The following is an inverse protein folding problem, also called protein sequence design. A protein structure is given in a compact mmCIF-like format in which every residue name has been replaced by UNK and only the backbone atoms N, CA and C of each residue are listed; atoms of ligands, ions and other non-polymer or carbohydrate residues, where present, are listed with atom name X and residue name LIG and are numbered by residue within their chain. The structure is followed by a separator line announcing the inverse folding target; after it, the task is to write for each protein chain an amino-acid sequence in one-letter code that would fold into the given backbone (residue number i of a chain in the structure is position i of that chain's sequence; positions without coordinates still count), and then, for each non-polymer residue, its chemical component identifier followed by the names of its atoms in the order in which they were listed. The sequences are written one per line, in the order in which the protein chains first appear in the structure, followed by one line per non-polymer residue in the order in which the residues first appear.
data_IF_446753065093
#
_entry.id   IF_446753065093
#
_cell.length_a   1.000
_cell.length_b   1.000
_cell.length_c   1.000
_cell.angle_alpha   90.00
_cell.angle_beta   90.00
_cell.angle_gamma   90.00
#
_symmetry.space_group_name_H-M   'P 1'
#
loop_
_entity.id
_entity.type
_entity.pdbx_description
1 polymer ?
#
# COMPACT_ATOMS: atom_id res chain seq x y z
N UNK A 1 -0.47 14.36 -13.37
CA UNK A 1 -0.82 12.92 -12.29
C UNK A 1 -2.11 12.86 -12.00
N UNK A 2 -2.71 11.81 -12.11
CA UNK A 2 -4.00 11.56 -11.85
C UNK A 2 -4.25 11.69 -10.32
N UNK A 3 -5.38 11.95 -9.73
CA UNK A 3 -5.64 12.59 -7.92
C UNK A 3 -6.44 11.09 -7.51
N UNK A 4 -6.34 10.79 -6.19
CA UNK A 4 -6.77 9.32 -5.53
C UNK A 4 -8.40 9.33 -6.26
N UNK A 5 -8.93 10.51 -6.04
CA UNK A 5 -10.44 10.72 -6.23
C UNK A 5 -10.86 9.85 -8.19
N UNK A 6 -9.54 10.19 -9.11
CA UNK A 6 -9.48 9.65 -10.46
C UNK A 6 -9.60 8.28 -10.14
N UNK A 7 -9.02 7.93 -9.48
CA UNK A 7 -8.84 6.51 -9.72
C UNK A 7 -9.50 5.02 -9.15
N UNK A 8 -10.57 6.09 -8.28
CA UNK A 8 -11.41 5.59 -6.95
C UNK A 8 -13.38 5.88 -7.63
N UNK A 9 -12.93 6.60 -8.32
CA UNK A 9 -14.26 7.46 -8.65
C UNK A 9 -15.47 6.34 -9.11
N UNK A 10 -16.87 6.51 -8.46
CA UNK A 10 -17.56 5.01 -9.15
C UNK A 10 -16.90 3.62 -8.74
N UNK A 11 -15.72 3.30 -8.27
CA UNK A 11 -15.60 1.88 -7.96
C UNK A 11 -15.14 1.31 -6.42
N UNK A 12 -15.27 2.58 -6.07
CA UNK A 12 -15.51 2.00 -4.40
C UNK A 12 -16.04 3.12 -3.47
N UNK A 13 -16.86 2.85 -2.18
CA UNK A 13 -17.53 3.61 -1.31
C UNK A 13 -16.78 4.87 -0.55
N UNK A 14 -15.47 5.18 -1.19
CA UNK A 14 -14.78 5.87 -0.39
C UNK A 14 -15.47 7.20 -0.30
N UNK A 15 -15.29 7.49 0.83
CA UNK A 15 -15.97 9.36 1.48
C UNK A 15 -15.21 10.30 0.96
N UNK A 16 -15.39 11.29 0.94
CA UNK A 16 -14.53 12.81 0.75
C UNK A 16 -13.45 12.88 1.80
N UNK A 17 -14.56 12.43 3.38
CA UNK A 17 -13.73 12.55 4.70
C UNK A 17 -12.16 11.42 4.52
N UNK A 18 -12.33 10.50 3.90
CA UNK A 18 -11.39 8.65 3.75
C UNK A 18 -10.97 10.06 2.65
N UNK A 19 -10.67 10.48 1.56
CA UNK A 19 -9.91 10.60 1.10
C UNK A 19 -8.99 11.73 1.05
N UNK A 20 -9.71 12.83 2.06
CA UNK A 20 -8.54 13.59 2.88
C UNK A 20 -8.24 13.19 3.63
N UNK A 21 -8.70 12.41 4.81
CA UNK A 21 -7.32 11.72 5.17
C UNK A 21 -6.57 11.20 4.55
N UNK A 22 -6.37 10.32 3.80
CA UNK A 22 -5.33 9.49 2.58
C UNK A 22 -4.80 10.70 2.15
N UNK A 23 -5.12 11.88 1.96
CA UNK A 23 -4.24 12.81 1.31
C UNK A 23 -3.45 13.37 2.29
N UNK A 24 -3.81 13.38 3.56
CA UNK A 24 -3.23 14.23 4.81
C UNK A 24 -1.37 12.72 5.46
N UNK A 25 -2.24 11.66 5.25
CA UNK A 25 -1.31 10.51 5.12
C UNK A 25 -0.26 10.74 4.10
N UNK A 26 -0.57 10.84 2.63
CA UNK A 26 0.52 11.08 1.90
C UNK A 26 1.32 12.24 1.54
N UNK A 27 0.75 13.15 2.13
CA UNK A 27 1.58 14.49 2.21
C UNK A 27 3.16 14.02 2.95
N UNK A 28 3.00 13.59 3.81
CA UNK A 28 4.61 13.41 4.72
C UNK A 28 5.19 12.16 4.46
N UNK A 29 4.47 11.59 3.39
CA UNK A 29 4.86 10.42 2.89
C UNK A 29 6.62 9.97 2.49
N UNK A 30 6.96 10.95 1.78
CA UNK A 30 8.87 11.34 1.39
C UNK A 30 9.25 11.25 2.31
N UNK A 31 9.47 11.77 3.57
CA UNK A 31 10.12 11.47 4.74
C UNK A 31 9.69 9.83 5.16
N UNK A 32 9.05 9.52 5.59
CA UNK A 32 8.59 7.96 5.98
C UNK A 32 8.77 6.92 4.95
N UNK A 33 9.11 7.41 3.85
CA UNK A 33 9.65 6.29 2.68
C UNK A 33 11.27 6.18 2.90
N UNK A 34 12.03 7.47 3.67
CA UNK A 34 13.20 8.24 3.21
C UNK A 34 14.02 7.57 4.34
N UNK A 35 13.41 7.44 5.53
CA UNK A 35 13.49 7.08 7.26
C UNK A 35 13.36 5.82 7.39
N UNK A 36 12.33 4.59 6.40
CA UNK A 36 12.46 3.34 6.44
C UNK A 36 12.96 2.65 5.28
N UNK A 37 13.89 3.57 4.46
CA UNK A 37 14.62 3.09 3.14
C UNK A 37 13.51 2.33 2.72
N UNK A 38 12.24 2.07 2.55
CA UNK A 38 11.50 1.57 1.76
C UNK A 38 10.49 2.02 0.93
N UNK A 39 9.99 1.63 -0.40
CA UNK A 39 9.03 1.91 -1.24
C UNK A 39 7.61 2.15 -0.28
N UNK A 40 6.75 2.74 -0.37
CA UNK A 40 5.78 2.55 0.39
C UNK A 40 4.33 2.76 -1.00
N UNK A 41 3.29 1.73 -0.92
CA UNK A 41 2.54 1.97 -1.72
C UNK A 41 0.77 1.85 -1.21
N UNK A 42 -0.06 2.62 -1.71
CA UNK A 42 -1.32 2.79 -0.88
C UNK A 42 -2.01 2.28 -1.65
N UNK A 43 -2.57 1.50 -1.10
CA UNK A 43 -3.91 0.67 -2.10
C UNK A 43 -5.22 0.62 -0.91
N UNK A 44 -6.58 0.99 -1.72
CA UNK A 44 -7.79 0.84 -2.31
C UNK A 44 -8.57 0.17 -2.14
N UNK A 45 -9.36 -1.01 -1.96
CA UNK A 45 -10.15 -2.17 -1.85
C UNK A 45 -11.22 -1.51 -2.98
N UNK A 46 -11.09 -2.26 -3.86
CA UNK A 46 -12.46 -1.85 -4.97
C UNK A 46 -13.92 -3.22 -4.77
N UNK A 47 -14.09 -2.09 -4.51
CA UNK A 47 -16.02 -2.92 -3.74
C UNK A 47 -17.15 -1.79 -4.16
N UNK A 48 -18.29 -2.67 -4.39
CA UNK A 48 -19.27 -1.33 -4.20
C UNK A 48 -19.94 -1.29 -3.43
N UNK A 49 -19.71 -1.50 -1.66
CA UNK A 49 -20.55 -0.62 -0.76
C UNK A 49 -19.77 -1.51 -0.19
N UNK A 50 -19.46 -0.78 1.75
CA UNK A 50 -18.76 -1.40 2.47
C UNK A 50 -19.25 -2.60 3.19
N UNK A 51 -19.97 -3.35 2.51
CA UNK A 51 -20.85 -4.94 3.17
C UNK A 51 -20.17 -5.45 2.36
N UNK A 52 -19.54 -4.87 0.85
CA UNK A 52 -19.55 -6.35 -0.13
C UNK A 52 -17.63 -6.67 0.22
N UNK A 53 -17.84 -7.77 -0.38
CA UNK A 53 -16.14 -8.39 -0.17
C UNK A 53 -15.68 -7.82 -1.23
N UNK A 54 -14.51 -6.82 -1.17
CA UNK A 54 -13.56 -6.67 -2.40
C UNK A 54 -13.11 -8.02 -3.54
N UNK A 55 -13.19 -6.87 -4.79
CA UNK A 55 -12.62 -7.96 -5.87
C UNK A 55 -11.10 -7.76 -6.38
N UNK A 56 -10.74 -6.58 -5.12
CA UNK A 56 -9.31 -6.88 -4.96
C UNK A 56 -8.91 -5.26 -4.77
N UNK A 57 -7.76 -4.85 -5.49
CA UNK A 57 -7.23 -3.44 -5.02
C UNK A 57 -6.72 -2.70 -5.90
N UNK A 58 -6.66 -1.32 -5.88
CA UNK A 58 -6.24 -0.01 -6.77
C UNK A 58 -5.06 0.47 -6.14
N UNK A 59 -3.69 0.90 -6.66
CA UNK A 59 -2.79 1.23 -5.92
C UNK A 59 -2.58 2.73 -6.21
N UNK A 60 -2.96 3.80 -5.98
CA UNK A 60 -3.52 5.07 -5.76
C UNK A 60 -2.01 5.92 -5.45
N UNK A 61 -1.06 5.62 -4.48
CA UNK A 61 0.01 6.34 -4.48
C UNK A 61 1.37 4.89 -4.24
N UNK A 62 2.59 6.30 -5.05
CA UNK A 62 3.42 5.08 -4.33
C UNK A 62 4.48 5.60 -4.40
N UNK A 63 5.58 6.05 -3.35
CA UNK A 63 6.64 7.18 -2.56
C UNK A 63 7.82 5.82 -2.90
N UNK A 64 9.07 6.54 -3.43
CA UNK A 64 9.97 5.92 -3.48
C UNK A 64 11.06 6.38 -2.72
N UNK A 65 11.91 5.32 -1.81
CA UNK A 65 12.97 6.31 -0.65
C UNK A 65 13.99 7.25 -2.02
N UNK A 66 14.57 8.24 -1.29
CA UNK A 66 16.10 8.95 -2.13
C UNK A 66 16.91 8.15 -1.13
N UNK A 67 16.66 7.58 0.19
CA UNK A 67 17.82 7.12 0.95
C UNK A 67 18.34 5.67 0.59
N UNK A 68 17.61 4.95 -0.66
CA UNK A 68 18.03 3.45 -1.01
C UNK A 68 17.60 3.85 -2.29
N UNK A 69 18.17 2.39 -2.92
CA UNK A 69 17.42 2.33 -4.27
C UNK A 69 16.00 1.51 -4.47
N UNK A 70 14.89 2.42 -5.14
CA UNK A 70 13.99 1.73 -5.21
C UNK A 70 13.58 0.43 -5.39
N UNK A 71 12.71 -0.47 -4.89
CA UNK A 71 12.42 -2.24 -5.28
C UNK A 71 11.72 -2.17 -6.47
N UNK A 72 11.07 -1.41 -7.06
CA UNK A 72 10.32 -1.17 -8.45
C UNK A 72 11.05 -0.54 -9.16
N UNK A 73 11.00 -1.55 -10.78
CA UNK A 73 11.66 -1.10 -11.49
C UNK A 73 10.56 -0.21 -12.46
N UNK A 74 9.48 -0.15 -12.19
CA UNK A 74 7.75 0.98 -12.89
C UNK A 74 7.27 1.52 -11.38
N UNK A 75 6.71 2.65 -11.85
CA UNK A 75 5.38 3.18 -11.01
C UNK A 75 4.36 2.11 -10.89
N UNK A 76 3.77 1.86 -10.06
CA UNK A 76 2.86 1.02 -9.88
C UNK A 76 1.75 1.50 -9.42
N UNK A 77 1.34 2.89 -9.90
CA UNK A 77 0.08 3.84 -9.40
C UNK A 77 -0.64 3.76 -10.46
N UNK A 78 -2.45 3.36 -10.07
CA UNK A 78 -2.85 2.72 -11.13
C UNK A 78 -3.31 1.02 -11.57
N UNK A 79 -2.17 0.44 -10.86
CA UNK A 79 -2.18 -0.68 -11.11
C UNK A 79 -3.26 -1.62 -9.92
N UNK A 80 -3.89 -2.86 -10.58
CA UNK A 80 -4.65 -3.55 -10.13
C UNK A 80 -4.52 -4.51 -10.06
N UNK A 81 -4.75 -5.62 -8.70
CA UNK A 81 -4.71 -6.56 -7.71
C UNK A 81 -5.78 -6.92 -7.82
N UNK A 82 -6.39 -8.41 -7.84
CA UNK A 82 -7.18 -9.43 -7.00
C UNK A 82 -7.29 -10.17 -6.02
N UNK A 83 -8.25 -9.61 -5.52
CA UNK A 83 -8.36 -10.63 -4.30
C UNK A 83 -7.46 -11.97 -4.16
N UNK A 84 -6.97 -11.94 -3.24
CA UNK A 84 -6.03 -13.40 -3.48
C UNK A 84 -4.66 -13.45 -3.94
N UNK A 85 -4.61 -12.05 -4.60
CA UNK A 85 -2.95 -12.79 -5.00
C UNK A 85 -1.98 -12.03 -4.29
N UNK A 86 -2.37 -10.97 -3.38
CA UNK A 86 -1.42 -10.22 -2.32
C UNK A 86 -1.75 -10.82 -0.98
N UNK A 87 -1.06 -11.84 -0.23
CA UNK A 87 -2.25 -12.65 1.16
C UNK A 87 -1.81 -11.38 1.90
N UNK A 88 -0.46 -11.08 1.83
CA UNK A 88 -0.31 -9.65 3.08
C UNK A 88 -1.37 -8.58 3.04
N UNK A 89 -1.67 -7.95 2.23
CA UNK A 89 -2.74 -7.07 2.19
C UNK A 89 -4.13 -7.74 2.19
N UNK A 90 -4.46 -8.53 1.87
CA UNK A 90 -5.86 -9.54 2.25
C UNK A 90 -5.67 -9.68 4.23
N UNK A 91 -4.70 -9.88 4.50
CA UNK A 91 -4.90 -10.19 6.16
C UNK A 91 -4.82 -8.96 6.69
N UNK A 92 -4.32 -7.56 6.07
CA UNK A 92 -3.92 -6.57 6.55
C UNK A 92 -5.48 -5.70 6.57
N UNK A 93 -6.24 -6.18 5.68
CA UNK A 93 -7.44 -5.80 5.44
C UNK A 93 -8.67 -6.08 5.95
N UNK A 94 -8.53 -7.37 6.19
CA UNK A 94 -9.87 -8.37 7.01
C UNK A 94 -9.48 -8.15 8.75
N UNK A 95 -8.57 -8.43 9.08
CA UNK A 95 -7.77 -8.49 10.43
C UNK A 95 -7.56 -7.18 11.15
N UNK A 96 -7.40 -5.71 10.00
CA UNK A 96 -7.21 -4.69 10.58
C UNK A 96 -6.18 -4.52 11.22
N UNK A 97 -5.38 -5.42 11.20
CA UNK A 97 -3.78 -5.41 12.08
C UNK A 97 -2.10 -5.26 10.81
N UNK A 98 -1.13 -4.51 11.67
CA UNK A 98 0.05 -4.78 10.89
C UNK A 98 0.25 -5.83 10.52
N UNK A 99 0.83 -6.48 9.82
CA UNK A 99 1.45 -7.59 9.27
C UNK A 99 3.42 -7.47 9.10
N UNK A 100 3.60 -8.06 10.27
CA UNK A 100 5.30 -8.13 10.16
C UNK A 100 5.60 -9.10 9.77
N UNK A 101 7.16 -9.26 10.18
CA UNK A 101 7.96 -10.77 10.18
C UNK A 101 7.64 -11.18 9.05
N UNK A 102 7.34 -11.03 7.90
CA UNK A 102 7.06 -11.67 6.60
C UNK A 102 8.30 -12.03 6.16
N UNK A 103 8.30 -13.28 5.73
CA UNK A 103 9.57 -13.60 4.72
C UNK A 103 10.24 -13.15 3.67
N UNK A 104 11.39 -12.60 3.62
CA UNK A 104 11.45 -12.01 2.12
C UNK A 104 11.54 -12.84 0.92
N UNK A 105 10.67 -12.54 -0.38
CA UNK A 105 10.42 -13.09 -1.53
C UNK A 105 11.30 -11.67 -2.88
N UNK A 106 11.42 -12.62 -3.75
CA UNK A 106 12.05 -12.37 -5.00
C UNK A 106 11.14 -11.55 -5.38
N UNK A 107 12.14 -10.65 -5.58
CA UNK A 107 11.20 -9.56 -6.57
C UNK A 107 11.74 -8.95 -7.56
N UNK A 108 11.59 -9.73 -8.92
CA UNK A 108 12.94 -9.84 -10.33
C UNK A 108 14.11 -9.93 -9.55
N UNK A 109 15.35 -9.63 -9.49
CA UNK A 109 17.08 -10.04 -8.59
C UNK A 109 17.01 -9.68 -7.44
N UNK A 110 15.81 -9.18 -6.58
CA UNK A 110 16.44 -8.47 -5.41
C UNK A 110 15.25 -9.23 -4.38
N UNK A 111 15.97 -9.40 -3.72
CA UNK A 111 15.32 -9.91 -1.95
C UNK A 111 14.47 -9.04 -1.54
N UNK A 112 12.95 -8.73 -1.90
CA UNK A 112 12.45 -7.57 -1.10
C UNK A 112 11.12 -8.16 0.54
N UNK A 113 11.47 -7.81 1.40
CA UNK A 113 10.90 -7.96 2.92
C UNK A 113 9.16 -6.94 2.39
N UNK A 114 8.51 -7.37 2.41
CA UNK A 114 6.90 -6.41 2.61
C UNK A 114 6.19 -6.55 3.90
N UNK A 115 5.72 -5.51 4.14
CA UNK A 115 4.98 -5.52 5.15
C UNK A 115 3.99 -4.81 5.29
N UNK A 116 2.88 -4.82 5.47
CA UNK A 116 1.61 -4.15 4.94
C UNK A 116 1.10 -3.66 6.29
N UNK A 117 0.52 -2.76 6.31
CA UNK A 117 -0.56 -1.95 7.60
C UNK A 117 -1.86 -1.18 7.25
N UNK A 118 -2.84 -1.74 7.23
CA UNK A 118 -4.24 -1.09 7.40
C UNK A 118 -4.13 0.87 7.60
N UNK A 119 -4.91 1.25 7.38
CA UNK A 119 -4.92 2.55 7.40
C UNK A 119 -6.54 2.61 7.84
N UNK A 120 -6.68 3.43 9.10
CA UNK A 120 -8.02 2.80 9.66
C UNK A 120 -8.60 4.19 9.97
N UNK A 121 -9.67 4.57 10.17
CA UNK A 121 -10.57 5.71 10.07
C UNK A 121 -12.42 5.29 11.57
N UNK A 122 -11.68 5.48 12.47
CA UNK A 122 -13.11 4.62 13.26
C UNK A 122 -12.12 3.46 12.97
N UNK A 123 -13.31 2.47 13.30
CA UNK A 123 -13.06 1.17 13.02
C UNK A 123 -13.33 0.14 11.29
N UNK A 124 -13.25 0.99 10.43
CA UNK A 124 -12.83 0.71 9.32
C UNK A 124 -11.96 0.71 8.74
N UNK A 125 -11.31 0.09 8.18
CA UNK A 125 -10.28 -0.20 7.32
C UNK A 125 -10.39 0.59 5.99
N UNK A 126 -9.94 1.58 5.63
CA UNK A 126 -10.68 2.34 4.24
C UNK A 126 -9.50 1.97 3.74
N UNK A 127 -8.24 1.50 3.69
CA UNK A 127 -6.85 1.53 2.35
C UNK A 127 -5.64 0.36 3.50
N UNK A 128 -5.24 0.05 2.40
CA UNK A 128 -3.49 -0.69 2.85
C UNK A 128 -2.79 0.06 2.83
N UNK A 129 -1.35 0.03 3.32
CA UNK A 129 -0.11 0.47 2.91
C UNK A 129 0.50 -0.78 2.75
N UNK A 130 1.29 -0.95 1.64
CA UNK A 130 2.49 -2.10 1.61
C UNK A 130 4.09 -0.99 1.57
N UNK A 131 4.46 -1.60 2.73
CA UNK A 131 6.20 -1.05 2.50
C UNK A 131 7.29 -2.48 2.23
N UNK A 132 7.94 -1.90 0.97
CA UNK A 132 9.04 -2.78 0.33
C UNK A 132 10.22 -2.22 0.89
N UNK A 133 11.09 -3.33 1.23
CA UNK A 133 12.39 -2.79 1.53
C UNK A 133 13.79 -4.19 1.03
N UNK A 134 14.32 -3.41 0.66
CA UNK A 134 15.55 -4.41 -0.06
C UNK A 134 16.18 -5.60 1.26
N UNK A 135 15.18 -6.32 0.96
CA UNK A 135 16.24 -7.77 2.56
C UNK A 135 17.39 -7.37 2.72
N UNK A 136 18.14 -7.27 1.32
CA UNK A 136 19.37 -7.50 1.20
C UNK A 136 20.70 -6.27 2.02
N UNK A 137 20.22 -5.63 1.93
CA UNK A 137 20.31 -4.18 2.77
C UNK A 137 20.42 -4.23 4.16
N UNK A 138 19.51 -5.05 4.88
CA UNK A 138 19.02 -5.08 5.74
C UNK A 138 19.68 -6.35 6.82
N UNK A 139 20.80 -6.85 6.07
CA UNK A 139 21.80 -7.70 6.41
C UNK A 139 23.23 -7.63 6.68
N UNK A 140 22.79 -5.88 5.96
CA UNK A 140 24.16 -5.38 6.38
C UNK A 140 25.12 -4.69 7.74
N UNK A 141 25.59 -4.78 8.41
CA UNK A 141 26.00 -4.18 9.56
C UNK A 141 26.17 -2.88 9.58
#
# INVERSE_FOLDING_TARGET
MASIEEYVEGRTPTSAEEIHRLRELVADWQLLSDLSFADLILWIPLRKDDASWPSGYIAVAHIRPTTAATVFAHDVIGEEIAWGERFYIDQALSHGEIVRDTEPQLLGEVMVKEETIPVTMGEKVIAVISRHRNADLMRQP
#
